data_IF_882035599117
#
_entry.id   IF_882035599117
#
_cell.length_a   1.000
_cell.length_b   1.000
_cell.length_c   1.000
_cell.angle_alpha   90.00
_cell.angle_beta   90.00
_cell.angle_gamma   90.00
#
_symmetry.space_group_name_H-M   'P 1'
#
loop_
_entity.id
_entity.type
_entity.pdbx_description
1 polymer ?
#
# COMPACT_ATOMS: atom_id res chain seq x y z
N UNK A 1 -3.16 -34.61 0.20
CA UNK A 1 -3.36 -33.64 -0.74
C UNK A 1 -2.46 -32.71 -0.36
N UNK A 2 -1.24 -32.22 -0.84
CA UNK A 2 -0.60 -31.68 -0.79
C UNK A 2 -0.76 -29.72 -1.12
N UNK A 3 -1.43 -28.88 -0.31
CA UNK A 3 -1.47 -27.70 -0.60
C UNK A 3 -0.05 -26.74 -0.99
N UNK A 4 -0.10 -26.61 -2.38
CA UNK A 4 1.51 -26.16 -3.05
C UNK A 4 0.99 -24.81 -2.88
N UNK A 5 1.74 -24.02 -1.61
CA UNK A 5 1.99 -22.59 -0.95
C UNK A 5 2.12 -21.77 -2.73
N UNK A 6 0.61 -20.77 -2.84
CA UNK A 6 1.33 -19.83 -4.13
C UNK A 6 2.39 -18.75 -3.97
N UNK A 7 3.72 -19.00 -4.19
CA UNK A 7 4.71 -17.98 -3.66
C UNK A 7 5.01 -17.47 -5.15
N UNK A 8 5.07 -15.98 -4.87
CA UNK A 8 4.90 -14.89 -5.91
C UNK A 8 6.34 -13.58 -5.35
N UNK A 9 7.37 -13.70 -6.27
CA UNK A 9 7.96 -13.10 -6.31
C UNK A 9 7.83 -11.26 -6.52
N UNK A 10 8.55 -10.61 -5.50
CA UNK A 10 7.38 -9.19 -5.80
C UNK A 10 8.81 -8.39 -6.50
N UNK A 11 8.72 -8.15 -7.53
CA UNK A 11 10.24 -7.22 -8.30
C UNK A 11 10.26 -6.14 -7.55
N UNK A 12 9.12 -5.50 -7.46
CA UNK A 12 9.62 -4.05 -7.09
C UNK A 12 9.17 -3.92 -5.44
N UNK A 13 9.84 -2.88 -4.79
CA UNK A 13 9.89 -3.24 -3.61
C UNK A 13 8.73 -2.17 -2.68
N UNK A 14 8.22 -2.85 -1.75
CA UNK A 14 7.12 -2.52 -1.17
C UNK A 14 6.42 -1.43 -0.91
N UNK A 15 7.01 -0.41 -0.67
CA UNK A 15 6.81 1.02 -0.40
C UNK A 15 6.24 1.80 -2.02
N UNK A 16 7.04 1.40 -3.22
CA UNK A 16 6.55 1.77 -4.57
C UNK A 16 5.13 0.80 -4.49
N UNK A 17 4.73 0.02 -4.05
CA UNK A 17 3.84 -0.93 -4.66
C UNK A 17 3.00 -0.01 -4.09
N UNK A 18 2.78 -0.18 -2.59
CA UNK A 18 1.74 0.66 -1.55
C UNK A 18 1.23 2.13 -2.36
N UNK A 19 2.11 2.61 -3.03
CA UNK A 19 1.90 4.35 -3.27
C UNK A 19 1.62 4.51 -4.68
N UNK A 20 1.70 3.13 -5.76
CA UNK A 20 1.34 3.10 -7.27
C UNK A 20 -0.33 2.64 -6.47
N UNK A 21 -0.63 1.90 -5.24
CA UNK A 21 -2.02 1.21 -5.26
C UNK A 21 -2.83 2.07 -4.88
N UNK A 22 -2.02 3.32 -3.92
CA UNK A 22 -2.45 4.60 -3.15
C UNK A 22 -3.51 5.44 -4.49
N UNK A 23 -2.49 5.55 -5.47
CA UNK A 23 -2.71 6.74 -6.84
C UNK A 23 -4.06 5.57 -7.62
N UNK A 24 -4.12 4.40 -7.67
CA UNK A 24 -5.03 3.82 -8.49
C UNK A 24 -6.50 4.11 -7.43
N UNK A 25 -6.17 3.62 -6.47
CA UNK A 25 -7.24 3.50 -5.68
C UNK A 25 -8.10 5.25 -5.39
N UNK A 26 -7.28 6.49 -5.59
CA UNK A 26 -7.64 7.66 -5.95
C UNK A 26 -8.00 8.13 -6.82
N UNK A 27 -7.64 7.60 -8.58
CA UNK A 27 -8.22 7.24 -10.07
C UNK A 27 -9.08 6.67 -9.82
N UNK A 28 -9.63 5.73 -9.00
CA UNK A 28 -10.86 4.85 -8.75
C UNK A 28 -12.09 5.68 -8.39
N UNK A 29 -11.69 6.15 -7.04
CA UNK A 29 -12.61 7.08 -6.32
C UNK A 29 -12.95 8.36 -6.97
N UNK A 30 -12.18 9.06 -8.24
CA UNK A 30 -12.26 9.99 -8.72
C UNK A 30 -13.82 9.78 -9.63
N UNK A 31 -13.75 8.47 -10.63
CA UNK A 31 -14.67 7.99 -11.21
C UNK A 31 -15.89 7.65 -10.45
N UNK A 32 -15.85 7.26 -9.13
CA UNK A 32 -17.10 6.84 -8.65
C UNK A 32 -17.88 7.89 -8.17
N UNK A 33 -19.14 7.82 -8.13
CA UNK A 33 -19.90 8.71 -7.96
C UNK A 33 -19.68 8.88 -6.04
N UNK A 34 -21.12 10.03 -5.80
CA UNK A 34 -20.82 10.27 -3.89
C UNK A 34 -21.42 8.94 -3.32
N UNK A 35 -20.92 8.25 -2.66
CA UNK A 35 -21.11 7.49 -1.58
C UNK A 35 -20.15 6.36 -1.40
N UNK A 36 -21.06 5.52 -0.49
CA UNK A 36 -19.91 4.61 0.56
C UNK A 36 -18.71 3.81 -0.42
N UNK A 37 -18.90 3.36 -2.21
CA UNK A 37 -17.91 2.98 -2.67
C UNK A 37 -16.82 3.90 -3.00
N UNK A 38 -17.11 4.70 -2.79
CA UNK A 38 -15.97 6.17 -3.34
C UNK A 38 -15.47 6.27 -1.99
N UNK A 39 -15.88 6.17 -1.04
CA UNK A 39 -15.64 6.34 0.19
C UNK A 39 -14.26 5.28 0.65
N UNK A 40 -15.02 3.97 0.55
CA UNK A 40 -14.28 3.12 0.97
C UNK A 40 -13.08 2.93 0.33
N UNK A 41 -13.15 3.21 -1.39
CA UNK A 41 -11.81 3.60 -1.80
C UNK A 41 -10.73 4.77 -1.40
N UNK A 42 -11.59 5.66 -1.29
CA UNK A 42 -10.36 6.90 -0.31
C UNK A 42 -9.79 6.42 0.85
N UNK A 43 -10.89 5.59 1.90
CA UNK A 43 -9.98 5.22 3.33
C UNK A 43 -9.15 4.09 2.79
N UNK A 44 -9.09 2.93 1.80
CA UNK A 44 -8.29 2.35 1.29
C UNK A 44 -7.13 2.61 0.70
N UNK A 45 -7.07 3.90 -0.05
CA UNK A 45 -5.73 4.98 -0.63
C UNK A 45 -5.20 5.57 0.61
N UNK A 46 -5.68 5.75 1.17
CA UNK A 46 -5.28 6.54 2.80
C UNK A 46 -4.33 5.76 3.98
N UNK A 47 -4.89 3.98 3.57
CA UNK A 47 -4.05 3.09 4.28
C UNK A 47 -2.90 2.78 3.72
N UNK A 48 -3.27 2.47 2.65
CA UNK A 48 -1.88 2.69 1.54
C UNK A 48 -0.74 3.19 1.26
N UNK A 49 -1.04 4.58 1.33
CA UNK A 49 0.14 5.86 1.59
C UNK A 49 0.61 5.91 3.04
N UNK A 50 -0.79 5.38 3.88
CA UNK A 50 -0.25 5.69 5.64
C UNK A 50 1.25 4.46 5.43
N UNK A 51 0.93 3.06 4.81
CA UNK A 51 1.38 2.37 5.19
C UNK A 51 2.81 2.28 4.51
N UNK A 52 3.02 3.26 2.92
CA UNK A 52 4.30 3.08 2.15
C UNK A 52 4.99 4.30 3.58
N UNK A 53 4.65 5.30 3.98
CA UNK A 53 4.85 6.57 4.89
C UNK A 53 5.36 5.19 6.16
N UNK A 54 4.65 4.62 7.08
CA UNK A 54 5.49 3.71 7.77
C UNK A 54 6.63 3.10 7.69
N UNK A 55 6.86 2.65 6.59
CA UNK A 55 7.86 1.64 5.92
C UNK A 55 9.18 2.78 5.61
N UNK A 56 9.03 4.42 5.25
CA UNK A 56 10.22 4.82 5.06
C UNK A 56 10.08 5.54 6.49
N UNK A 57 9.80 5.69 7.83
CA UNK A 57 10.25 5.74 8.98
C UNK A 57 11.21 4.62 9.76
N UNK A 58 10.64 3.13 9.58
CA UNK A 58 10.95 2.15 9.91
C UNK A 58 12.64 2.19 9.18
N UNK A 59 12.85 2.76 7.88
CA UNK A 59 14.16 2.43 7.17
C UNK A 59 14.89 3.52 7.61
N UNK A 60 14.57 4.66 8.30
CA UNK A 60 15.37 5.87 8.81
C UNK A 60 16.34 5.50 10.09
N UNK A 61 17.66 6.35 9.13
CA UNK A 61 19.08 5.21 10.22
C UNK A 61 18.65 5.10 11.78
N UNK A 62 17.98 7.01 12.13
CA UNK A 62 17.71 7.12 13.87
C UNK A 62 17.05 5.94 14.24
N UNK A 63 16.40 5.02 13.61
CA UNK A 63 15.53 4.24 14.47
C UNK A 63 15.86 3.07 13.77
N UNK A 64 17.39 2.43 13.38
CA UNK A 64 17.96 1.23 12.63
C UNK A 64 18.63 1.08 14.31
N UNK A 65 18.96 -0.01 14.77
CA UNK A 65 19.44 -0.08 15.82
C UNK A 65 20.93 -0.20 15.36
N UNK A 66 22.29 0.63 16.28
CA UNK A 66 23.53 0.39 15.33
C UNK A 66 24.06 -1.04 15.42
N UNK A 67 24.92 -0.88 14.12
CA UNK A 67 25.51 -2.44 13.62
C UNK A 67 26.38 -2.60 14.66
#
# INVERSE_FOLDING_TARGET
>A
MVIKRRRFKQDQPLQERLCDEGQRLRAMATELPVGAAKEAALKKARQMETASHIGEWLSSAGLQSPK
#
